data_IF_944966528868
#
_entry.id   IF_944966528868
#
_cell.length_a   1.000
_cell.length_b   1.000
_cell.length_c   1.000
_cell.angle_alpha   90.00
_cell.angle_beta   90.00
_cell.angle_gamma   90.00
#
_symmetry.space_group_name_H-M   'P 1'
#
loop_
_entity.id
_entity.type
_entity.pdbx_description
1 polymer ?
#
# COMPACT_ATOMS: atom_id res chain seq x y z
N UNK A 1 0.63 13.67 -6.24
CA UNK A 1 -0.60 13.42 -7.18
C UNK A 1 -0.46 13.36 -8.78
N UNK A 2 -0.07 14.38 -9.15
CA UNK A 2 0.15 14.56 -11.06
C UNK A 2 0.75 13.35 -11.37
N UNK A 3 1.79 12.70 -10.99
CA UNK A 3 2.61 11.89 -11.97
C UNK A 3 1.60 10.52 -11.83
N UNK A 4 0.64 10.39 -10.54
CA UNK A 4 -0.07 9.32 -10.12
C UNK A 4 -1.49 9.02 -11.05
N UNK A 5 -2.16 10.57 -11.62
CA UNK A 5 -2.84 10.95 -12.77
C UNK A 5 -2.56 10.69 -13.71
N UNK A 6 -1.07 11.05 -14.52
CA UNK A 6 -0.32 10.60 -15.38
C UNK A 6 -0.16 9.20 -16.16
N UNK A 7 0.00 8.43 -15.27
CA UNK A 7 -0.22 6.74 -15.18
C UNK A 7 -1.11 6.03 -15.12
N UNK A 8 -2.52 7.13 -15.18
CA UNK A 8 -3.77 6.19 -14.59
C UNK A 8 -4.11 6.04 -16.04
N UNK A 9 -5.08 4.35 -16.18
CA UNK A 9 -5.76 4.44 -17.46
C UNK A 9 -6.88 5.02 -18.23
N UNK A 10 -6.63 5.43 -19.45
CA UNK A 10 -7.19 5.87 -20.30
C UNK A 10 -8.65 6.25 -20.18
N UNK A 11 -9.42 4.61 -19.57
CA UNK A 11 -10.55 4.68 -19.18
C UNK A 11 -10.98 5.19 -17.51
N UNK A 12 -10.19 5.69 -16.68
CA UNK A 12 -10.80 6.57 -15.54
C UNK A 12 -10.53 8.43 -15.95
N UNK A 13 -12.03 8.21 -15.16
CA UNK A 13 -12.00 9.69 -15.02
C UNK A 13 -11.38 9.86 -13.62
N UNK A 14 -10.74 11.31 -13.59
CA UNK A 14 -10.59 11.83 -11.98
C UNK A 14 -10.07 12.86 -12.13
N UNK A 15 -11.55 13.82 -10.83
CA UNK A 15 -11.60 14.64 -10.07
C UNK A 15 -10.39 14.83 -9.05
N UNK A 16 -10.00 16.07 -9.26
CA UNK A 16 -8.66 16.40 -8.16
C UNK A 16 -9.32 17.48 -7.51
N UNK A 17 -9.35 17.81 -5.89
CA UNK A 17 -9.67 18.48 -5.30
C UNK A 17 -8.65 19.10 -4.76
N UNK A 18 -8.36 20.62 -4.75
CA UNK A 18 -7.44 21.27 -4.17
C UNK A 18 -7.65 22.66 -3.65
N UNK A 19 -7.18 23.25 -2.59
CA UNK A 19 -7.59 24.40 -1.94
C UNK A 19 -7.24 25.83 -1.96
N UNK A 20 -6.32 25.43 -3.10
CA UNK A 20 -5.15 26.44 -3.12
C UNK A 20 -5.72 26.85 -4.67
N UNK A 21 -6.81 27.72 -4.76
CA UNK A 21 -6.44 28.71 -6.61
C UNK A 21 -5.50 28.61 -7.19
N UNK A 22 -4.31 29.02 -6.98
CA UNK A 22 -3.16 29.29 -7.97
C UNK A 22 -2.55 28.10 -8.03
N UNK A 23 -3.22 27.29 -7.66
CA UNK A 23 -2.68 25.28 -7.71
C UNK A 23 -3.35 24.76 -7.97
N UNK A 24 -4.79 25.02 -8.33
CA UNK A 24 -5.33 24.41 -9.22
C UNK A 24 -5.52 25.00 -10.50
N UNK A 25 -4.94 26.62 -11.14
CA UNK A 25 -4.61 27.07 -12.33
C UNK A 25 -3.62 26.36 -13.03
N UNK A 26 -2.70 25.75 -12.06
CA UNK A 26 -1.05 25.11 -12.38
C UNK A 26 -1.66 23.68 -13.29
N UNK A 27 -2.42 22.81 -12.00
CA UNK A 27 -2.80 21.73 -12.47
C UNK A 27 -3.69 21.51 -13.71
N UNK A 28 -4.82 22.43 -13.79
CA UNK A 28 -4.94 22.47 -15.46
C UNK A 28 -4.41 22.22 -16.05
N UNK A 29 -3.06 23.09 -15.94
CA UNK A 29 -2.17 23.43 -17.82
C UNK A 29 -1.11 21.93 -17.42
N UNK A 30 -1.06 21.51 -16.37
CA UNK A 30 -0.38 20.04 -16.05
C UNK A 30 -0.74 18.89 -16.30
N UNK A 31 -2.52 18.84 -16.23
CA UNK A 31 -3.38 17.98 -16.35
C UNK A 31 -3.99 17.96 -17.86
N UNK A 32 -3.68 18.88 -18.90
CA UNK A 32 -4.48 19.18 -19.72
C UNK A 32 -5.10 17.89 -20.49
N UNK A 33 -5.99 16.93 -19.78
CA UNK A 33 -6.83 16.17 -20.89
C UNK A 33 -8.42 15.89 -20.29
N UNK A 34 -9.03 15.53 -21.26
CA UNK A 34 -10.58 15.98 -21.05
C UNK A 34 -11.46 14.76 -19.91
N UNK A 35 -10.04 14.08 -19.46
CA UNK A 35 -10.45 13.03 -18.22
C UNK A 35 -10.26 13.56 -16.96
N UNK A 36 -9.77 14.62 -16.83
CA UNK A 36 -9.51 15.01 -15.65
C UNK A 36 -10.25 16.41 -15.06
N UNK A 37 -10.69 16.52 -14.28
CA UNK A 37 -11.23 17.91 -13.75
C UNK A 37 -10.50 18.53 -12.58
N UNK A 38 -10.45 19.58 -12.49
CA UNK A 38 -9.79 20.22 -11.42
C UNK A 38 -11.03 20.98 -10.30
N UNK A 39 -10.67 20.89 -9.40
CA UNK A 39 -12.20 21.42 -8.45
C UNK A 39 -11.03 22.49 -7.39
N UNK A 40 -11.35 23.50 -7.57
CA UNK A 40 -10.86 24.42 -6.24
C UNK A 40 -11.91 23.91 -4.81
N UNK A 41 -11.31 23.20 -3.98
CA UNK A 41 -12.79 22.97 -2.95
C UNK A 41 -11.53 22.26 -1.95
N UNK A 42 -12.20 21.86 -0.87
CA UNK A 42 -11.79 21.37 0.84
C UNK A 42 -11.99 19.64 0.54
N UNK A 43 -11.65 18.62 0.01
CA UNK A 43 -11.67 17.03 0.36
C UNK A 43 -12.57 16.65 1.62
N UNK A 44 -12.65 17.48 2.28
CA UNK A 44 -13.69 17.10 3.82
C UNK A 44 -15.12 18.01 3.74
N UNK A 45 -15.13 18.57 2.51
CA UNK A 45 -16.46 19.33 2.58
C UNK A 45 -17.33 18.19 2.30
N UNK A 46 -18.45 18.42 2.99
CA UNK A 46 -19.28 16.92 2.12
C UNK A 46 -20.41 17.37 1.01
N UNK A 47 -20.99 18.73 1.41
CA UNK A 47 -21.44 19.27 0.32
C UNK A 47 -20.91 19.40 -0.97
N UNK A 48 -19.77 20.03 -1.15
CA UNK A 48 -18.97 19.66 -2.10
C UNK A 48 -18.72 18.44 -2.80
N UNK A 49 -18.28 17.19 -1.79
CA UNK A 49 -18.37 15.83 -2.29
C UNK A 49 -19.58 15.23 -2.70
N UNK A 50 -20.82 15.87 -2.42
CA UNK A 50 -22.19 15.35 -2.60
C UNK A 50 -22.41 15.93 -4.21
N UNK A 51 -22.32 16.77 -4.29
CA UNK A 51 -22.37 17.72 -5.90
C UNK A 51 -21.27 17.28 -6.18
N UNK A 52 -19.80 16.84 -6.47
CA UNK A 52 -18.98 16.11 -7.36
C UNK A 52 -19.40 14.92 -7.53
N UNK A 53 -20.71 14.08 -6.44
CA UNK A 53 -20.90 12.80 -7.17
C UNK A 53 -20.41 11.89 -6.43
N UNK A 54 -19.81 12.13 -5.07
CA UNK A 54 -18.59 10.77 -4.23
C UNK A 54 -19.62 9.61 -4.37
N UNK A 55 -20.84 9.36 -4.38
CA UNK A 55 -21.47 8.56 -4.54
C UNK A 55 -21.46 7.27 -5.30
N UNK A 56 -21.18 8.32 -5.99
CA UNK A 56 -20.74 7.16 -7.63
C UNK A 56 -19.29 7.04 -7.66
N UNK A 57 -18.47 7.51 -6.58
CA UNK A 57 -16.77 7.23 -7.12
C UNK A 57 -16.47 6.00 -7.12
N UNK A 58 -15.71 5.59 -7.04
CA UNK A 58 -14.66 3.68 -7.18
C UNK A 58 -14.09 3.77 -6.04
N UNK A 59 -12.77 5.06 -6.30
CA UNK A 59 -12.08 5.04 -5.04
C UNK A 59 -11.39 7.00 -4.62
N UNK A 60 -11.31 7.21 -3.79
CA UNK A 60 -10.49 8.01 -2.94
C UNK A 60 -9.28 8.05 -2.52
N UNK A 61 -8.55 9.03 -3.15
CA UNK A 61 -7.88 9.02 -2.63
C UNK A 61 -6.89 10.46 -2.17
N UNK A 62 -6.48 10.58 -0.80
CA UNK A 62 -5.84 11.54 -0.20
C UNK A 62 -4.24 11.78 0.26
N UNK A 63 -4.14 12.42 -0.88
CA UNK A 63 -2.60 13.28 -0.94
C UNK A 63 -2.02 14.56 -0.45
N UNK A 64 -2.75 14.95 0.28
CA UNK A 64 -2.33 16.14 1.27
C UNK A 64 -1.32 16.75 1.88
N UNK A 65 -0.23 17.29 2.38
CA UNK A 65 0.81 17.64 3.28
C UNK A 65 0.35 17.02 4.63
N UNK A 66 -0.76 16.76 5.18
CA UNK A 66 -1.26 16.79 6.48
C UNK A 66 -1.36 15.77 6.60
N UNK A 67 -1.30 14.65 7.53
CA UNK A 67 -1.70 13.11 7.95
C UNK A 67 -3.07 13.23 8.30
N UNK A 68 -3.62 14.43 9.16
CA UNK A 68 -4.95 14.47 9.96
C UNK A 68 -5.94 14.91 8.79
N UNK A 69 -5.69 15.66 8.05
CA UNK A 69 -6.72 16.10 6.43
C UNK A 69 -6.65 14.87 6.02
N UNK A 70 -5.83 14.09 5.46
CA UNK A 70 -6.09 12.69 5.02
C UNK A 70 -6.89 11.84 5.46
N UNK A 71 -6.67 11.03 6.68
CA UNK A 71 -7.07 10.26 7.56
C UNK A 71 -9.18 10.84 7.86
N UNK A 72 -9.21 11.97 8.09
CA UNK A 72 -9.90 12.76 8.03
C UNK A 72 -11.04 12.86 6.34
N UNK A 73 -10.67 13.00 5.41
CA UNK A 73 -11.35 13.10 4.08
C UNK A 73 -11.71 11.35 3.72
N UNK A 74 -10.52 10.20 4.08
CA UNK A 74 -11.01 8.92 3.91
C UNK A 74 -12.06 8.67 4.55
N UNK A 75 -11.92 8.85 5.97
CA UNK A 75 -13.15 8.14 6.73
C UNK A 75 -14.16 9.14 6.44
N UNK A 76 -14.58 10.05 5.98
CA UNK A 76 -15.76 10.78 5.67
C UNK A 76 -15.79 10.22 4.05
N UNK A 77 -15.09 10.25 3.01
CA UNK A 77 -15.50 9.55 1.71
C UNK A 77 -16.28 7.85 2.10
N UNK A 78 -15.21 7.34 2.76
CA UNK A 78 -15.86 5.78 3.61
C UNK A 78 -17.13 5.91 3.71
N UNK A 79 -18.01 6.34 4.80
CA UNK A 79 -18.60 6.68 5.00
C UNK A 79 -19.99 7.59 4.43
N UNK A 80 -19.49 7.84 3.76
CA UNK A 80 -20.06 8.23 2.01
C UNK A 80 -20.53 6.98 0.84
N UNK A 81 -19.67 6.10 1.56
CA UNK A 81 -19.93 4.80 0.95
C UNK A 81 -18.57 4.91 -0.54
N UNK A 82 -17.48 5.42 -0.37
CA UNK A 82 -17.07 4.92 -1.55
C UNK A 82 -15.96 3.63 -0.93
N UNK A 83 -15.84 2.44 -1.78
CA UNK A 83 -15.11 1.38 -1.38
C UNK A 83 -13.85 1.30 -1.66
N UNK A 84 -13.19 2.14 -2.16
CA UNK A 84 -11.83 1.94 -2.23
C UNK A 84 -11.11 3.44 -1.32
N UNK A 85 -10.89 3.43 -0.29
CA UNK A 85 -9.95 4.33 0.54
C UNK A 85 -8.47 4.47 0.13
N UNK A 86 -7.50 5.38 0.03
CA UNK A 86 -6.02 5.32 0.38
C UNK A 86 -5.57 6.70 0.88
N UNK A 87 -5.16 6.79 1.56
CA UNK A 87 -4.34 7.83 2.85
C UNK A 87 -2.91 8.00 2.50
N UNK A 88 -2.18 9.11 2.43
CA UNK A 88 -1.08 9.21 3.12
C UNK A 88 -0.61 9.93 4.07
N UNK A 89 -0.39 9.00 5.07
CA UNK A 89 0.06 9.26 6.59
C UNK A 89 1.46 9.33 6.39
N UNK A 90 2.62 10.19 6.55
CA UNK A 90 3.80 10.00 7.23
C UNK A 90 4.23 10.01 8.47
N UNK A 91 3.16 10.83 9.50
CA UNK A 91 3.93 10.29 10.99
C UNK A 91 3.07 9.12 11.22
N UNK A 92 4.24 7.78 11.87
CA UNK A 92 4.13 6.48 12.10
C UNK A 92 3.48 6.56 13.67
N UNK A 93 3.49 7.40 14.22
CA UNK A 93 2.21 7.60 15.49
C UNK A 93 0.80 7.45 14.91
N UNK A 94 0.17 8.07 13.65
CA UNK A 94 -0.81 8.35 13.53
C UNK A 94 -1.39 7.13 12.70
N UNK A 95 -0.42 5.87 12.16
CA UNK A 95 -1.12 4.94 11.53
C UNK A 95 -1.76 3.58 11.99
N UNK A 96 -1.25 3.70 13.21
CA UNK A 96 -2.46 2.14 14.00
C UNK A 96 -3.45 3.29 14.34
N UNK A 97 -3.42 4.21 14.56
CA UNK A 97 -4.95 5.08 14.71
C UNK A 97 -6.00 5.10 13.49
N UNK A 98 -5.07 5.01 12.40
CA UNK A 98 -5.87 5.02 10.68
C UNK A 98 -6.19 3.59 10.49
N UNK A 99 -5.78 2.75 10.81
CA UNK A 99 -5.98 1.44 10.75
C UNK A 99 -7.23 1.04 11.68
N UNK A 100 -7.12 1.31 12.69
CA UNK A 100 -8.10 1.31 13.82
C UNK A 100 -9.50 1.88 13.28
N UNK A 101 -9.52 3.04 12.75
CA UNK A 101 -11.00 3.54 11.89
C UNK A 101 -10.81 2.93 10.71
N UNK A 102 -10.27 1.90 10.22
CA UNK A 102 -10.70 1.49 9.63
C UNK A 102 -10.88 2.44 7.75
N UNK A 103 -9.93 3.45 7.33
CA UNK A 103 -9.98 4.14 7.00
C UNK A 103 -9.38 3.83 5.21
N UNK A 104 -9.22 2.32 4.95
CA UNK A 104 -8.66 2.31 3.74
C UNK A 104 -7.47 1.69 3.93
N UNK A 105 -6.69 1.84 2.67
CA UNK A 105 -5.33 1.78 2.59
C UNK A 105 -4.69 2.86 3.09
N UNK A 106 -3.63 2.20 3.87
CA UNK A 106 -2.43 3.62 4.29
C UNK A 106 -1.35 3.60 3.35
N UNK A 107 -0.87 4.66 2.94
CA UNK A 107 0.83 4.83 2.64
C UNK A 107 1.04 5.72 3.46
N UNK A 108 2.74 4.83 3.99
CA UNK A 108 3.60 5.68 4.59
C UNK A 108 5.01 5.80 3.63
N UNK A 109 5.17 6.71 3.04
CA UNK A 109 6.13 7.09 1.59
C UNK A 109 7.36 6.41 2.41
N UNK A 110 8.13 7.00 3.91
CA UNK A 110 8.91 6.64 4.52
C UNK A 110 9.34 5.05 4.72
N UNK A 111 8.21 4.07 5.19
CA UNK A 111 8.65 2.99 5.29
C UNK A 111 8.11 2.41 3.76
N UNK A 112 7.92 3.14 3.06
CA UNK A 112 8.25 2.01 1.06
C UNK A 112 9.72 2.36 0.96
N UNK A 113 10.10 3.63 1.23
CA UNK A 113 11.37 3.81 1.20
C UNK A 113 12.02 2.89 1.75
N UNK A 114 12.00 2.48 3.06
CA UNK A 114 12.96 1.82 3.99
C UNK A 114 12.80 0.26 3.67
N UNK A 115 11.54 0.24 3.51
CA UNK A 115 11.30 -1.27 2.70
C UNK A 115 12.20 -1.62 1.24
N UNK A 116 12.45 -0.43 0.22
CA UNK A 116 13.22 -0.59 -0.83
C UNK A 116 14.36 -0.83 -0.18
N UNK A 117 15.16 0.12 0.31
CA UNK A 117 16.38 0.34 0.41
C UNK A 117 16.57 -1.24 1.65
N UNK A 118 15.86 -1.74 2.11
CA UNK A 118 16.54 -2.87 2.62
C UNK A 118 16.34 -3.87 1.89
N UNK A 119 15.63 -4.50 0.81
CA UNK A 119 15.70 -4.89 -0.28
C UNK A 119 16.73 -4.96 -1.10
N UNK A 120 17.30 -3.78 -1.12
CA UNK A 120 18.35 -3.97 -2.10
C UNK A 120 19.73 -4.33 -1.64
N UNK A 121 19.96 -3.72 -0.17
CA UNK A 121 21.19 -4.30 0.63
C UNK A 121 20.86 -5.69 0.65
N UNK A 122 19.82 -7.05 0.72
CA UNK A 122 20.03 -8.13 1.10
C UNK A 122 20.27 -9.06 -0.62
N UNK A 123 21.50 -9.95 -0.62
CA UNK A 123 22.07 -10.37 -1.38
C UNK A 123 20.78 -11.59 -1.85
N UNK A 124 19.96 -11.41 -1.68
CA UNK A 124 18.56 -12.42 -1.58
C UNK A 124 18.21 -12.22 -2.57
N UNK A 125 17.74 -13.41 -3.39
CA UNK A 125 16.43 -12.92 -4.55
C UNK A 125 15.24 -12.73 -3.40
N UNK A 126 14.79 -11.80 -2.87
CA UNK A 126 14.08 -11.18 -2.00
C UNK A 126 13.23 -10.11 -2.89
N UNK A 127 11.89 -10.37 -3.40
CA UNK A 127 11.19 -10.10 -4.31
C UNK A 127 10.06 -8.54 -3.27
N UNK A 128 9.87 -9.24 -1.80
CA UNK A 128 9.32 -8.05 -1.18
C UNK A 128 9.37 -8.34 0.10
N UNK A 129 10.11 -6.66 0.38
CA UNK A 129 9.58 -6.66 1.94
C UNK A 129 8.67 -5.88 2.72
N UNK A 130 8.04 -6.26 4.01
CA UNK A 130 7.03 -4.90 4.30
C UNK A 130 6.74 -5.28 5.51
N UNK A 131 7.47 -4.13 6.05
CA UNK A 131 7.04 -3.54 7.38
C UNK A 131 5.86 -3.75 7.99
N UNK A 132 5.35 -4.39 9.35
CA UNK A 132 4.00 -4.66 9.44
C UNK A 132 4.39 -3.06 10.48
N UNK A 133 3.52 -2.20 10.45
CA UNK A 133 3.54 -0.81 11.51
C UNK A 133 2.66 -1.33 12.40
N UNK A 134 1.50 -1.61 12.34
CA UNK A 134 0.77 -2.42 13.55
C UNK A 134 1.42 -3.35 14.51
N UNK A 135 2.01 -4.46 13.91
CA UNK A 135 2.60 -5.14 15.09
C UNK A 135 4.01 -5.33 14.55
N UNK A 136 4.87 -5.64 15.57
CA UNK A 136 6.38 -5.03 15.77
C UNK A 136 6.69 -6.82 14.96
N UNK A 137 6.18 -6.50 13.66
CA UNK A 137 7.08 -7.94 12.98
C UNK A 137 7.33 -7.11 11.49
N UNK A 138 8.18 -7.96 10.96
CA UNK A 138 8.08 -7.73 9.54
C UNK A 138 8.13 -8.98 8.50
N UNK A 139 7.71 -8.69 7.56
CA UNK A 139 7.33 -9.60 6.38
C UNK A 139 8.53 -9.88 5.27
N UNK A 140 8.51 -10.59 5.07
CA UNK A 140 9.53 -11.03 4.04
C UNK A 140 8.86 -12.35 2.57
N UNK A 141 8.98 -11.59 1.44
CA UNK A 141 8.69 -12.87 0.41
C UNK A 141 10.32 -13.20 -0.53
N UNK A 142 10.53 -13.93 -0.63
CA UNK A 142 11.80 -14.66 -1.16
C UNK A 142 11.84 -15.62 -1.83
N UNK A 143 12.34 -15.99 -3.22
CA UNK A 143 12.81 -17.22 -3.87
C UNK A 143 13.85 -18.01 -3.67
N UNK A 144 13.91 -19.24 -2.88
CA UNK A 144 15.18 -19.69 -2.27
C UNK A 144 16.26 -20.06 -3.75
N UNK A 145 17.42 -20.09 -3.94
CA UNK A 145 18.23 -20.70 -5.07
C UNK A 145 18.04 -21.99 -4.65
N UNK A 146 19.07 -23.06 -5.85
CA UNK A 146 19.25 -24.21 -5.69
C UNK A 146 20.41 -24.40 -5.20
N UNK A 147 20.40 -25.58 -4.08
CA UNK A 147 20.84 -25.29 -3.04
C UNK A 147 20.93 -24.62 -1.88
N UNK A 148 20.36 -24.09 -1.89
CA UNK A 148 20.29 -23.51 -0.37
C UNK A 148 19.85 -24.01 0.94
N UNK A 149 20.54 -23.80 1.80
CA UNK A 149 20.32 -24.42 3.28
C UNK A 149 18.58 -24.68 3.42
N UNK A 150 17.96 -23.99 3.32
CA UNK A 150 16.20 -23.76 3.61
C UNK A 150 15.69 -25.03 2.79
N UNK A 151 16.08 -25.46 1.38
CA UNK A 151 15.86 -26.41 0.21
C UNK A 151 15.97 -27.75 0.43
N UNK A 152 17.03 -27.62 1.97
CA UNK A 152 17.88 -29.53 2.08
C UNK A 152 17.19 -30.43 3.27
N UNK A 153 16.35 -29.26 3.75
CA UNK A 153 15.86 -30.43 5.25
C UNK A 153 14.27 -29.91 5.42
N UNK A 154 13.47 -30.10 5.94
CA UNK A 154 11.89 -30.31 6.13
C UNK A 154 11.95 -28.48 7.35
N UNK A 155 10.85 -28.30 6.73
CA UNK A 155 11.01 -26.75 7.48
C UNK A 155 11.44 -27.38 9.17
N UNK A 156 10.53 -28.39 10.45
CA UNK A 156 11.02 -28.54 11.43
C UNK A 156 12.74 -28.56 11.77
N UNK A 157 13.32 -28.76 10.62
CA UNK A 157 14.59 -28.91 11.28
C UNK A 157 15.57 -27.89 10.42
N UNK A 158 15.18 -27.07 10.17
CA UNK A 158 16.41 -25.50 9.79
C UNK A 158 16.62 -24.95 10.43
N UNK A 159 16.33 -25.11 11.69
CA UNK A 159 16.60 -24.36 13.13
C UNK A 159 16.44 -23.22 12.60
N UNK A 160 15.34 -22.49 12.46
CA UNK A 160 15.39 -21.03 12.43
C UNK A 160 15.13 -20.15 13.60
N UNK A 161 15.78 -19.15 13.31
CA UNK A 161 16.40 -17.76 14.45
C UNK A 161 14.74 -17.47 15.38
N UNK A 162 14.94 -17.53 16.77
CA UNK A 162 14.00 -17.29 17.26
C UNK A 162 13.21 -16.04 17.12
N UNK A 163 12.11 -15.98 16.94
CA UNK A 163 11.06 -14.92 16.40
C UNK A 163 10.30 -15.08 14.78
N UNK A 164 11.51 -16.16 14.37
CA UNK A 164 11.52 -16.30 12.82
C UNK A 164 9.97 -17.49 12.60
N UNK A 165 9.02 -16.97 11.63
CA UNK A 165 7.81 -18.52 11.26
C UNK A 165 8.49 -18.41 9.89
N UNK A 166 8.12 -19.34 8.57
CA UNK A 166 7.51 -19.63 7.40
C UNK A 166 5.95 -19.91 7.68
N UNK A 167 5.42 -18.76 6.87
CA UNK A 167 3.92 -18.28 7.23
C UNK A 167 3.63 -19.55 6.05
N UNK A 168 3.83 -19.42 4.73
CA UNK A 168 3.56 -19.70 3.75
C UNK A 168 4.04 -19.78 2.25
N UNK A 169 4.39 -20.71 1.55
CA UNK A 169 4.41 -20.77 -0.14
C UNK A 169 3.62 -20.56 -1.18
N UNK A 170 3.95 -20.52 -2.18
CA UNK A 170 3.63 -20.25 -3.39
C UNK A 170 4.36 -21.33 -4.24
N UNK A 171 4.06 -21.87 -4.99
CA UNK A 171 4.27 -23.39 -5.80
C UNK A 171 3.80 -23.37 -6.67
N UNK A 172 3.75 -23.32 -8.08
CA UNK A 172 3.10 -23.16 -9.23
C UNK A 172 1.75 -22.50 -9.43
N UNK A 173 1.83 -21.26 -8.85
CA UNK A 173 0.63 -20.12 -8.78
C UNK A 173 -0.24 -20.84 -7.71
N UNK A 174 0.03 -22.14 -7.07
CA UNK A 174 -0.58 -22.56 -6.00
C UNK A 174 -0.50 -21.85 -4.17
N UNK A 175 -0.83 -21.23 -3.59
CA UNK A 175 -0.84 -20.97 -2.15
C UNK A 175 -1.09 -21.87 -1.34
N UNK A 176 0.05 -22.47 -0.38
CA UNK A 176 0.20 -22.99 0.53
C UNK A 176 0.94 -22.86 1.83
N UNK A 177 -0.63 -22.95 2.91
CA UNK A 177 0.45 -22.96 4.65
C UNK A 177 1.59 -23.98 4.38
N UNK A 178 2.69 -23.61 5.48
CA UNK A 178 3.79 -24.23 5.58
C UNK A 178 3.46 -25.29 6.98
N UNK A 179 3.78 -26.34 7.08
CA UNK A 179 4.09 -26.96 8.29
C UNK A 179 5.35 -27.46 8.67
N UNK A 180 5.66 -28.04 9.75
CA UNK A 180 7.11 -28.84 10.03
C UNK A 180 7.76 -29.94 9.26
N UNK A 181 6.94 -30.42 8.75
CA UNK A 181 6.94 -31.43 7.48
C UNK A 181 7.09 -30.68 5.89
N UNK A 182 7.12 -29.83 6.02
CA UNK A 182 6.99 -29.16 4.47
C UNK A 182 8.42 -29.04 3.80
N UNK A 183 8.50 -29.70 3.26
CA UNK A 183 10.12 -29.36 2.13
C UNK A 183 10.02 -27.69 1.15
N UNK A 184 10.21 -27.19 1.52
CA UNK A 184 10.95 -25.41 0.47
C UNK A 184 11.56 -26.08 -0.78
N UNK A 185 11.19 -25.90 -1.81
CA UNK A 185 12.30 -25.83 -3.17
C UNK A 185 12.51 -24.81 -3.56
N UNK A 186 13.73 -24.75 -4.64
CA UNK A 186 14.32 -23.89 -5.62
C UNK A 186 13.34 -23.37 -6.27
N UNK A 187 12.40 -22.21 -6.35
CA UNK A 187 11.43 -21.50 -7.13
C UNK A 187 10.39 -21.63 -6.43
N UNK A 188 10.31 -21.62 -5.47
CA UNK A 188 8.91 -21.68 -4.44
C UNK A 188 9.27 -20.13 -3.76
N UNK A 189 7.75 -18.88 -4.06
CA UNK A 189 8.17 -17.92 -3.40
C UNK A 189 7.70 -17.96 -1.66
N UNK A 190 8.70 -18.15 -1.17
CA UNK A 190 8.49 -18.23 0.68
C UNK A 190 8.07 -16.54 1.41
N UNK A 191 6.93 -17.20 2.35
CA UNK A 191 6.56 -15.70 3.28
C UNK A 191 7.21 -16.02 4.66
N UNK A 192 8.30 -15.29 5.31
CA UNK A 192 8.57 -15.28 6.50
C UNK A 192 8.06 -13.91 7.00
N UNK A 193 8.10 -14.16 8.26
CA UNK A 193 7.39 -13.57 9.49
C UNK A 193 8.44 -13.04 10.32
N UNK A 194 9.31 -12.47 10.57
CA UNK A 194 10.04 -12.18 11.64
C UNK A 194 10.28 -11.11 12.83
#
# INVERSE_FOLDING_TARGET
AVRAIQTMPEYMDVKVLENDINRCEELNDILENDKTLVINGDGRDIPLLYEEGIKNTQAFVALTGNAETNILACLTAKRMGVRKTVAVVENIDYVSMAESLDIGTIINKKAIAASRIYQMMLDADVMNVTFLMSANADVAEFIPKEGSKITQKPVKDLGLPQGMTIGGLVRNDQGMLVSGNTMIQAGDSVVVFC
#
